data_IF_377342771191
#
_entry.id   IF_377342771191
#
_cell.length_a   1.000
_cell.length_b   1.000
_cell.length_c   1.000
_cell.angle_alpha   90.00
_cell.angle_beta   90.00
_cell.angle_gamma   90.00
#
_symmetry.space_group_name_H-M   'P 1'
#
loop_
_entity.id
_entity.type
_entity.pdbx_description
1 polymer ?
#
# COMPACT_ATOMS: atom_id res chain seq x y z
N UNK A 1 -40.85 9.28 -10.20
CA UNK A 1 -39.61 8.09 -10.28
C UNK A 1 -38.71 8.39 -10.56
N UNK A 2 -38.39 9.36 -11.64
CA UNK A 2 -37.11 9.50 -12.21
C UNK A 2 -36.00 10.37 -11.14
N UNK A 3 -35.83 11.26 -10.63
CA UNK A 3 -35.46 12.12 -9.77
C UNK A 3 -34.36 11.33 -8.32
N UNK A 4 -34.81 10.13 -7.85
CA UNK A 4 -34.03 9.88 -7.73
C UNK A 4 -32.75 8.66 -7.94
N UNK A 5 -32.75 8.08 -9.25
CA UNK A 5 -32.43 7.56 -10.21
C UNK A 5 -30.90 8.36 -10.45
N UNK A 6 -30.77 9.65 -11.28
CA UNK A 6 -30.35 10.73 -11.45
C UNK A 6 -29.68 11.39 -10.10
N UNK A 7 -30.07 11.14 -8.90
CA UNK A 7 -29.12 11.54 -7.85
C UNK A 7 -28.23 10.66 -7.75
N UNK A 8 -29.03 9.26 -7.70
CA UNK A 8 -27.77 8.31 -7.18
C UNK A 8 -26.70 8.23 -8.22
N UNK A 9 -26.96 8.70 -9.93
CA UNK A 9 -26.17 8.79 -10.79
C UNK A 9 -25.19 9.47 -10.61
N UNK A 10 -25.73 10.74 -9.96
CA UNK A 10 -24.65 11.98 -9.94
C UNK A 10 -24.02 12.00 -8.62
N UNK A 11 -24.10 11.21 -7.48
CA UNK A 11 -23.45 10.72 -6.35
C UNK A 11 -22.70 9.61 -6.36
N UNK A 12 -23.10 8.64 -7.09
CA UNK A 12 -21.91 7.78 -7.71
C UNK A 12 -20.86 8.39 -8.98
N UNK A 13 -21.43 9.59 -9.82
CA UNK A 13 -20.21 9.76 -10.34
C UNK A 13 -19.23 10.84 -10.25
N UNK A 14 -20.08 11.22 -8.95
CA UNK A 14 -19.04 12.59 -7.56
C UNK A 14 -18.46 11.47 -7.12
N UNK A 15 -18.74 10.77 -6.25
CA UNK A 15 -18.00 9.46 -5.98
C UNK A 15 -17.04 9.16 -6.88
N UNK A 16 -17.46 8.62 -8.11
CA UNK A 16 -16.09 8.07 -9.05
C UNK A 16 -15.20 9.27 -9.62
N UNK A 17 -15.34 10.62 -9.36
CA UNK A 17 -14.66 11.77 -9.95
C UNK A 17 -14.08 12.59 -8.87
N UNK A 18 -13.98 12.21 -8.16
CA UNK A 18 -13.13 13.03 -7.11
C UNK A 18 -11.92 12.26 -6.55
N UNK A 19 -10.83 11.69 -7.53
CA UNK A 19 -9.29 12.05 -6.82
C UNK A 19 -9.48 13.16 -6.30
N UNK A 20 -8.96 13.24 -4.85
CA UNK A 20 -8.72 14.21 -4.47
C UNK A 20 -7.17 15.10 -5.06
N UNK A 21 -7.41 16.26 -5.82
CA UNK A 21 -6.24 16.95 -6.35
C UNK A 21 -5.32 16.56 -5.53
N UNK A 22 -4.05 15.63 -6.42
CA UNK A 22 -2.44 15.83 -5.42
C UNK A 22 -1.62 17.07 -5.70
N UNK A 23 -2.22 18.04 -5.51
CA UNK A 23 -2.25 19.94 -5.53
C UNK A 23 -1.75 20.47 -4.55
N UNK A 24 -1.42 20.62 -3.67
CA UNK A 24 -1.82 21.62 -2.46
C UNK A 24 -0.92 21.40 -1.26
N UNK A 25 0.30 21.69 -1.77
CA UNK A 25 1.62 21.66 -1.04
C UNK A 25 3.34 22.70 -1.52
N UNK A 26 2.62 23.74 -1.58
CA UNK A 26 3.30 25.15 -1.52
C UNK A 26 4.04 25.59 -0.52
N UNK A 27 5.20 24.77 0.42
CA UNK A 27 6.21 25.38 1.53
C UNK A 27 7.21 24.26 1.74
N UNK A 28 8.38 24.84 2.16
CA UNK A 28 9.72 23.94 2.69
C UNK A 28 9.00 23.34 3.76
N UNK A 29 8.38 23.52 4.85
CA UNK A 29 7.82 22.51 5.74
C UNK A 29 7.16 21.64 5.43
N UNK A 30 6.49 22.14 4.49
CA UNK A 30 5.50 21.25 4.19
C UNK A 30 6.00 19.85 3.30
N UNK A 31 7.07 20.22 2.83
CA UNK A 31 7.97 18.98 2.26
C UNK A 31 8.66 18.21 3.27
N UNK A 32 9.05 18.53 4.39
CA UNK A 32 9.51 18.08 5.09
C UNK A 32 8.27 17.47 5.95
N UNK A 33 6.97 17.44 6.33
CA UNK A 33 6.04 16.94 6.91
C UNK A 33 5.78 15.59 6.23
N UNK A 34 5.41 15.88 4.64
CA UNK A 34 4.69 15.52 3.85
C UNK A 34 5.97 14.03 3.83
N UNK A 35 7.28 13.80 3.85
CA UNK A 35 7.66 13.00 3.65
C UNK A 35 7.78 12.55 4.78
N UNK A 36 7.64 12.37 6.02
CA UNK A 36 7.17 12.18 7.68
C UNK A 36 5.93 11.26 7.31
N UNK A 37 5.47 11.95 6.98
CA UNK A 37 3.55 11.35 6.96
C UNK A 37 3.50 10.28 5.77
N UNK A 38 4.12 10.20 4.70
CA UNK A 38 3.74 9.18 3.34
C UNK A 38 4.41 8.40 4.14
N UNK A 39 5.92 8.14 4.56
CA UNK A 39 6.94 7.21 4.83
C UNK A 39 6.07 6.50 6.44
N UNK A 40 5.39 7.11 7.18
CA UNK A 40 4.85 6.70 8.62
C UNK A 40 3.93 6.00 7.95
N UNK A 41 2.72 6.91 7.06
CA UNK A 41 1.70 6.02 6.32
C UNK A 41 2.05 4.23 5.98
N UNK A 42 3.05 4.42 4.92
CA UNK A 42 3.94 3.26 4.41
C UNK A 42 4.03 2.69 5.37
N UNK A 43 4.73 2.77 6.40
CA UNK A 43 4.95 1.80 7.41
C UNK A 43 4.01 1.23 8.46
N UNK A 44 2.51 1.94 8.56
CA UNK A 44 1.44 1.77 9.21
C UNK A 44 0.89 0.74 8.08
N UNK A 45 0.65 0.69 6.98
CA UNK A 45 0.43 -0.12 5.85
C UNK A 45 0.76 -1.41 5.96
N UNK A 46 2.31 -1.04 5.60
CA UNK A 46 3.25 -2.36 5.69
C UNK A 46 3.31 -3.43 7.49
N UNK A 47 2.90 -2.71 8.24
CA UNK A 47 2.61 -3.57 9.61
C UNK A 47 1.06 -4.18 9.34
N UNK A 48 0.30 -3.41 9.05
CA UNK A 48 -0.98 -4.12 8.20
C UNK A 48 -1.05 -5.32 7.23
N UNK A 49 0.09 -5.27 6.47
CA UNK A 49 0.13 -6.40 5.52
C UNK A 49 1.18 -7.60 6.69
N UNK A 50 2.23 -6.97 7.37
CA UNK A 50 3.03 -7.95 8.41
C UNK A 50 2.02 -8.75 9.37
N UNK A 51 1.28 -7.72 9.89
CA UNK A 51 0.15 -8.48 10.39
C UNK A 51 -1.09 -9.78 9.63
N UNK A 52 -2.02 -9.48 8.72
CA UNK A 52 -2.08 -10.08 7.65
C UNK A 52 -0.77 -11.43 6.66
N UNK A 53 0.00 -11.11 6.76
CA UNK A 53 0.90 -12.45 6.30
C UNK A 53 1.22 -13.48 7.60
N UNK A 54 1.27 -12.69 8.34
CA UNK A 54 1.72 -14.07 9.81
C UNK A 54 0.66 -14.44 10.04
N UNK A 55 -1.16 -13.97 10.44
CA UNK A 55 -1.94 -14.71 10.65
C UNK A 55 -2.77 -15.74 9.41
N UNK A 56 -1.85 -15.20 8.34
CA UNK A 56 -2.40 -16.17 7.09
C UNK A 56 -1.36 -17.17 6.95
N UNK A 57 -0.13 -17.22 8.31
CA UNK A 57 0.69 -17.97 7.45
C UNK A 57 2.03 -18.08 6.50
N UNK A 58 1.56 -17.29 5.74
CA UNK A 58 2.92 -17.03 4.60
C UNK A 58 4.50 -16.91 4.66
N UNK A 59 4.37 -16.24 6.40
CA UNK A 59 5.99 -16.07 6.91
C UNK A 59 6.52 -17.42 7.28
N UNK A 60 5.65 -18.68 7.14
CA UNK A 60 6.32 -20.04 6.88
C UNK A 60 7.80 -20.34 5.81
N UNK A 61 7.01 -19.77 5.05
CA UNK A 61 8.30 -19.33 3.82
C UNK A 61 8.94 -18.57 4.00
N UNK A 62 10.69 -18.74 4.21
CA UNK A 62 11.92 -17.48 4.79
C UNK A 62 12.02 -17.06 3.56
N UNK A 63 11.53 -17.66 1.85
CA UNK A 63 11.71 -17.07 0.85
C UNK A 63 10.90 -15.73 0.68
N UNK A 64 9.63 -16.04 1.18
CA UNK A 64 8.56 -15.18 0.88
C UNK A 64 8.45 -13.77 1.90
N UNK A 65 9.03 -13.92 3.17
CA UNK A 65 9.78 -13.10 4.31
C UNK A 65 10.78 -12.47 3.39
N UNK A 66 11.61 -12.84 3.25
CA UNK A 66 12.69 -12.03 2.41
C UNK A 66 12.42 -11.48 1.20
N UNK A 67 11.61 -11.73 0.41
CA UNK A 67 11.14 -10.75 -0.77
C UNK A 67 9.66 -9.62 0.21
N UNK A 68 9.27 -9.89 1.07
CA UNK A 68 8.80 -8.84 1.23
C UNK A 68 9.44 -8.13 2.19
N UNK A 69 10.48 -8.02 2.92
CA UNK A 69 11.11 -6.98 4.07
C UNK A 69 12.68 -6.53 2.75
N UNK A 70 12.82 -7.32 1.39
CA UNK A 70 13.36 -6.42 0.83
C UNK A 70 12.68 -5.54 -0.30
N UNK A 71 11.13 -5.73 -0.44
CA UNK A 71 10.69 -4.44 -1.27
C UNK A 71 9.99 -3.77 -0.23
N UNK A 72 10.33 -3.91 1.26
CA UNK A 72 9.37 -2.81 1.98
C UNK A 72 11.21 -1.86 2.64
N UNK A 73 12.07 -2.43 2.37
CA UNK A 73 12.49 -1.48 2.72
C UNK A 73 13.72 -0.28 1.27
N UNK A 74 12.68 -0.40 0.51
CA UNK A 74 13.04 0.23 -0.54
C UNK A 74 12.59 1.50 -0.41
N UNK A 75 11.42 2.09 -0.23
CA UNK A 75 10.93 3.43 0.25
C UNK A 75 11.65 4.15 1.83
N UNK A 76 11.85 3.24 2.69
CA UNK A 76 12.91 3.34 3.76
C UNK A 76 14.24 3.64 3.37
N UNK A 77 14.79 3.41 2.20
CA UNK A 77 15.95 3.66 1.83
C UNK A 77 16.03 4.86 0.78
N UNK A 78 15.02 5.13 0.11
CA UNK A 78 14.76 6.54 -0.92
C UNK A 78 14.36 7.59 0.09
N UNK A 79 13.71 7.41 1.05
CA UNK A 79 13.31 9.09 2.09
C UNK A 79 14.78 9.08 2.55
N UNK A 80 15.19 7.95 2.99
CA UNK A 80 17.48 8.79 3.55
C UNK A 80 17.86 9.18 2.12
N UNK A 81 18.15 8.59 1.48
CA UNK A 81 18.53 9.65 0.23
C UNK A 81 17.81 11.14 0.15
N UNK A 82 16.44 11.26 0.33
CA UNK A 82 15.89 12.23 0.07
C UNK A 82 16.50 12.97 1.14
N UNK A 83 16.08 12.79 2.52
CA UNK A 83 16.69 13.49 3.79
C UNK A 83 17.87 14.20 3.89
N UNK A 84 18.88 13.32 3.50
CA UNK A 84 20.35 13.78 3.13
C UNK A 84 21.29 14.99 2.63
N UNK A 85 19.84 14.72 0.66
CA UNK A 85 19.81 15.94 -0.10
C UNK A 85 19.45 17.12 -0.35
N UNK A 86 18.68 17.02 0.26
CA UNK A 86 17.54 18.69 0.44
C UNK A 86 17.19 19.13 1.77
N UNK A 87 17.50 18.05 3.45
CA UNK A 87 17.34 19.19 3.89
C UNK A 87 18.50 19.52 4.45
N UNK A 88 18.20 21.59 4.95
CA UNK A 88 19.61 21.45 5.87
C UNK A 88 19.60 21.65 6.91
N UNK A 89 18.57 21.93 7.37
CA UNK A 89 18.51 21.85 9.53
C UNK A 89 18.17 20.58 9.72
N UNK A 90 19.01 20.42 11.09
CA UNK A 90 19.06 19.88 11.82
C UNK A 90 17.81 18.88 12.70
N UNK A 91 16.80 19.90 12.64
CA UNK A 91 15.54 19.75 13.26
C UNK A 91 15.09 18.92 12.29
N UNK A 92 14.56 19.04 11.14
CA UNK A 92 14.04 18.04 9.94
C UNK A 92 14.70 17.24 9.57
N UNK A 93 15.96 16.93 9.78
CA UNK A 93 17.11 15.87 9.74
C UNK A 93 16.65 14.67 10.83
N UNK A 94 16.67 15.33 11.87
CA UNK A 94 16.26 14.29 13.08
C UNK A 94 14.87 14.00 13.16
N UNK A 95 13.62 14.52 13.17
CA UNK A 95 12.27 13.79 12.92
C UNK A 95 12.44 13.04 11.66
N UNK A 96 12.69 12.95 10.71
CA UNK A 96 12.71 12.22 9.32
C UNK A 96 13.64 10.83 9.59
N UNK A 97 14.86 11.38 9.93
CA UNK A 97 15.73 10.33 10.10
C UNK A 97 14.93 8.85 11.61
N UNK A 98 13.75 9.91 12.51
CA UNK A 98 13.56 8.85 13.19
C UNK A 98 12.40 7.97 12.68
N UNK A 99 11.42 8.82 11.94
CA UNK A 99 10.20 8.04 10.75
C UNK A 99 11.31 6.95 9.84
N UNK A 100 12.24 6.95 9.34
CA UNK A 100 13.33 6.07 8.76
C UNK A 100 13.38 4.99 9.56
N UNK A 101 14.23 5.38 10.56
CA UNK A 101 14.37 4.38 11.91
C UNK A 101 13.29 3.11 12.17
N UNK A 102 12.55 4.02 12.00
CA UNK A 102 10.83 3.07 12.32
C UNK A 102 10.47 2.50 11.18
N UNK A 103 10.34 2.87 10.09
CA UNK A 103 10.15 2.43 8.80
C UNK A 103 11.08 1.82 8.26
N UNK A 104 12.30 1.31 8.49
CA UNK A 104 13.48 0.05 8.19
C UNK A 104 13.19 -1.26 9.93
N UNK A 105 13.05 -0.77 10.81
CA UNK A 105 12.84 -1.80 11.59
C UNK A 105 11.24 -2.41 11.37
N UNK A 106 10.28 -2.12 10.76
CA UNK A 106 8.71 -2.82 10.75
C UNK A 106 8.96 -3.48 8.87
N UNK A 107 9.95 -2.79 8.29
CA UNK A 107 10.48 -3.52 7.14
C UNK A 107 11.53 -4.86 7.39
N UNK A 108 12.13 -4.87 8.41
CA UNK A 108 13.30 -6.22 8.70
C UNK A 108 12.10 -7.02 9.32
N UNK A 109 10.76 -6.30 9.62
CA UNK A 109 10.08 -7.43 10.86
C UNK A 109 9.46 -8.43 10.24
N UNK A 110 8.81 -8.90 8.94
CA UNK A 110 9.08 -10.38 8.00
C UNK A 110 9.84 -11.32 8.45
N UNK A 111 11.00 -11.07 8.86
CA UNK A 111 12.42 -11.85 9.00
C UNK A 111 12.54 -12.45 10.71
N UNK A 112 11.65 -11.25 11.28
CA UNK A 112 11.62 -11.78 12.74
C UNK A 112 10.34 -12.64 13.19
N UNK A 113 9.12 -12.45 12.56
CA UNK A 113 8.38 -13.46 12.41
C UNK A 113 8.29 -14.39 11.53
N UNK A 114 9.03 -14.65 10.73
CA UNK A 114 9.44 -15.98 9.84
C UNK A 114 10.04 -17.41 11.42
N UNK A 115 10.79 -16.64 12.10
CA UNK A 115 11.39 -17.23 13.44
C UNK A 115 9.78 -18.09 14.35
N UNK A 116 8.72 -17.09 14.49
CA UNK A 116 7.58 -17.26 15.34
C UNK A 116 6.73 -18.29 14.83
N UNK A 117 6.59 -17.76 12.85
CA UNK A 117 5.63 -18.53 12.47
C UNK A 117 5.71 -20.21 12.34
N UNK A 118 4.75 -20.42 13.44
CA UNK A 118 5.02 -21.95 13.55
C UNK A 118 3.45 -22.81 12.23
N UNK A 119 2.51 -21.94 11.86
CA UNK A 119 1.53 -22.27 11.47
C UNK A 119 1.65 -21.86 10.41
N UNK A 120 1.20 -23.10 9.34
CA UNK A 120 1.50 -23.49 7.81
C UNK A 120 0.26 -22.56 7.25
N UNK A 121 0.17 -22.22 5.92
CA UNK A 121 -0.38 -21.76 4.99
C UNK A 121 -1.87 -22.38 5.18
N UNK A 122 -3.50 -22.35 5.07
CA UNK A 122 -4.31 -23.17 5.06
C UNK A 122 -4.92 -22.75 3.81
N UNK A 123 -6.38 -23.63 3.70
CA UNK A 123 -6.96 -23.94 2.55
C UNK A 123 -7.19 -22.43 2.38
N UNK A 124 -7.95 -21.57 3.17
CA UNK A 124 -8.74 -20.37 3.23
C UNK A 124 -7.81 -19.19 2.83
N UNK A 125 -5.92 -19.31 3.21
CA UNK A 125 -4.96 -18.33 3.26
C UNK A 125 -5.36 -17.35 1.79
N UNK A 126 -5.09 -18.00 0.59
CA UNK A 126 -5.36 -17.36 -0.24
C UNK A 126 -6.57 -16.08 -0.69
N UNK A 127 -7.89 -16.89 0.10
CA UNK A 127 -8.90 -15.85 -0.19
C UNK A 127 -8.95 -14.92 0.88
N UNK A 128 -8.74 -14.97 2.57
CA UNK A 128 -8.13 -14.08 3.37
C UNK A 128 -7.67 -12.91 2.66
N UNK A 129 -6.45 -12.93 2.01
CA UNK A 129 -5.44 -12.42 0.85
C UNK A 129 -5.98 -11.55 0.26
N UNK A 130 -6.84 -12.14 -0.65
CA UNK A 130 -7.52 -11.86 -1.78
C UNK A 130 -8.69 -10.98 -1.31
N UNK A 131 -9.67 -11.25 -0.03
CA UNK A 131 -10.67 -10.34 0.39
C UNK A 131 -9.81 -8.49 1.10
N UNK A 132 -9.17 -9.09 2.01
CA UNK A 132 -8.14 -7.90 2.23
C UNK A 132 -7.59 -7.49 1.18
N UNK A 133 -7.69 -7.83 0.08
CA UNK A 133 -7.07 -6.58 -0.77
C UNK A 133 -7.79 -5.97 -2.11
N UNK A 134 -9.28 -6.86 -1.84
CA UNK A 134 -10.66 -6.08 -1.90
C UNK A 134 -11.21 -4.74 -0.93
N UNK A 135 -10.59 -5.28 0.24
CA UNK A 135 -11.01 -3.69 0.99
C UNK A 135 -9.67 -2.54 0.88
N UNK A 136 -8.54 -3.39 0.82
CA UNK A 136 -7.55 -2.31 -0.13
C UNK A 136 -7.55 -1.37 -1.31
N UNK A 137 -8.32 -2.16 -2.23
CA UNK A 137 -8.46 -1.71 -3.63
C UNK A 137 -9.62 -0.42 -3.30
N UNK A 138 -11.27 -0.88 -2.42
CA UNK A 138 -12.05 0.02 -2.15
C UNK A 138 -11.29 1.14 -1.50
N UNK A 139 -10.61 1.12 -0.31
CA UNK A 139 -9.70 1.90 0.24
C UNK A 139 -9.26 2.81 -0.54
N UNK A 140 -8.40 2.48 -1.26
CA UNK A 140 -7.40 3.26 -1.66
C UNK A 140 -8.22 4.04 -3.18
N UNK A 141 -9.78 3.95 -3.24
CA UNK A 141 -10.51 4.78 -3.62
C UNK A 141 -10.44 6.61 -3.12
N UNK A 142 -10.46 6.25 -1.23
CA UNK A 142 -9.81 7.58 -0.83
C UNK A 142 -8.27 7.87 -0.85
N UNK A 143 -7.92 6.99 -0.56
CA UNK A 143 -6.30 7.04 -0.31
C UNK A 143 -5.37 6.39 -1.61
N UNK A 144 -5.06 7.07 -2.61
CA UNK A 144 -4.58 6.35 -3.88
C UNK A 144 -3.06 5.46 -3.63
N UNK A 145 -2.34 6.01 -2.49
CA UNK A 145 -1.21 5.35 -2.45
C UNK A 145 -1.46 4.11 -1.92
N UNK A 146 -2.68 3.80 -1.16
CA UNK A 146 -3.11 1.77 -0.69
C UNK A 146 -3.31 1.24 -2.09
N UNK A 147 -4.01 1.60 -3.21
CA UNK A 147 -3.25 1.01 -4.59
C UNK A 147 -2.49 0.12 -4.67
N UNK A 148 -1.08 0.39 -4.37
CA UNK A 148 -0.12 -0.31 -4.35
C UNK A 148 -0.14 -1.47 -3.44
N UNK A 149 -0.68 -1.37 -2.08
CA UNK A 149 -0.57 -2.37 -1.20
C UNK A 149 -1.77 -3.23 -1.68
N UNK A 150 -3.25 -3.06 -1.94
CA UNK A 150 -3.98 -3.71 -2.68
C UNK A 150 -3.20 -4.50 -4.17
N UNK A 151 -2.18 -4.39 -5.02
CA UNK A 151 -1.77 -4.62 -5.81
C UNK A 151 -0.90 -5.82 -5.05
N UNK A 152 -0.13 -5.48 -4.61
CA UNK A 152 1.03 -6.64 -3.70
C UNK A 152 0.01 -7.93 -2.85
N UNK A 153 -1.04 -7.27 -2.59
CA UNK A 153 -2.12 -8.69 -1.74
C UNK A 153 -2.35 -9.53 -2.81
N UNK A 154 -3.44 -8.78 -4.08
CA UNK A 154 -3.22 -9.36 -5.25
C UNK A 154 -2.21 -10.42 -5.29
N UNK A 155 -1.33 -10.09 -6.39
CA UNK A 155 -0.46 -10.97 -6.50
C UNK A 155 0.54 -11.67 -4.91
N UNK A 156 0.17 -11.72 -4.23
CA UNK A 156 0.07 -13.31 -3.11
C UNK A 156 -0.62 -13.67 -3.30
N UNK A 157 -2.08 -13.33 -3.05
CA UNK A 157 -3.10 -14.17 -3.25
C UNK A 157 -2.97 -15.22 -4.78
N UNK A 158 -2.52 -14.51 -5.58
CA UNK A 158 -2.48 -15.00 -6.82
C UNK A 158 -1.44 -16.36 -7.08
N UNK A 159 0.02 -16.19 -6.38
CA UNK A 159 0.74 -16.59 -6.15
C UNK A 159 0.70 -18.06 -5.14
N UNK A 160 -0.62 -17.44 -4.04
CA UNK A 160 -0.69 -18.55 -2.78
C UNK A 160 -1.41 -19.73 -3.16
N UNK A 161 -2.31 -19.84 -3.93
CA UNK A 161 -3.37 -21.19 -4.79
C UNK A 161 -3.61 -20.75 -5.97
N UNK A 162 -4.26 -22.25 -6.09
CA UNK A 162 -4.73 -22.71 -7.95
C UNK A 162 -6.14 -22.71 -7.89
N UNK A 163 -7.22 -22.28 -7.26
CA UNK A 163 -8.49 -22.16 -6.71
C UNK A 163 -8.57 -21.18 -8.35
N UNK A 164 -9.15 -21.30 -9.24
CA UNK A 164 -9.91 -20.61 -10.23
C UNK A 164 -10.36 -19.47 -9.63
N UNK A 165 -11.72 -19.81 -8.89
CA UNK A 165 -12.49 -18.52 -7.98
C UNK A 165 -11.42 -17.24 -7.73
N UNK A 166 -10.20 -17.69 -6.72
CA UNK A 166 -9.06 -16.60 -6.04
C UNK A 166 -8.66 -16.62 -7.00
N UNK A 167 -8.07 -16.98 -8.18
CA UNK A 167 -6.96 -16.59 -9.36
C UNK A 167 -8.22 -15.63 -9.83
N UNK A 168 -9.39 -15.60 -10.54
CA UNK A 168 -9.82 -14.96 -10.96
C UNK A 168 -10.11 -13.94 -10.15
N UNK A 169 -10.74 -13.54 -8.97
CA UNK A 169 -10.77 -12.54 -8.10
C UNK A 169 -9.54 -11.43 -7.95
N UNK A 170 -8.53 -12.60 -7.89
CA UNK A 170 -6.92 -11.76 -7.96
C UNK A 170 -6.87 -11.04 -9.04
N UNK A 171 -6.73 -11.47 -10.22
CA UNK A 171 -6.94 -11.21 -11.35
C UNK A 171 -7.38 -9.92 -11.66
N UNK A 172 -9.00 -10.01 -11.46
CA UNK A 172 -9.92 -8.70 -11.19
C UNK A 172 -9.29 -7.48 -10.39
N UNK A 173 -9.04 -7.84 -9.49
CA UNK A 173 -8.41 -6.87 -8.67
C UNK A 173 -7.51 -6.53 -9.24
N UNK A 174 -6.02 -6.89 -9.66
CA UNK A 174 -4.82 -6.47 -10.42
C UNK A 174 -5.39 -5.76 -11.66
N UNK A 175 -6.25 -6.12 -12.43
CA UNK A 175 -6.65 -5.57 -13.35
C UNK A 175 -7.50 -3.57 -13.15
N UNK A 176 -8.33 -4.28 -12.31
CA UNK A 176 -8.77 -3.10 -11.63
C UNK A 176 -7.96 -1.72 -10.84
N UNK A 177 -6.83 -2.65 -10.07
CA UNK A 177 -5.75 -1.53 -9.16
C UNK A 177 -4.93 -1.06 -10.24
N UNK A 178 -4.24 -1.44 -11.45
CA UNK A 178 -3.45 -1.36 -12.18
C UNK A 178 -3.77 -0.31 -13.26
N UNK A 179 -5.73 -0.37 -13.58
CA UNK A 179 -6.38 0.51 -14.48
C UNK A 179 -6.04 1.91 -13.27
N UNK A 180 -6.34 1.80 -12.44
CA UNK A 180 -6.94 3.05 -11.29
C UNK A 180 -5.19 3.40 -11.34
N UNK A 181 -4.14 2.77 -11.07
CA UNK A 181 -2.97 3.75 -11.25
C UNK A 181 -2.49 4.41 -12.46
N UNK A 182 -3.08 3.91 -13.16
CA UNK A 182 -2.83 3.94 -14.43
C UNK A 182 -3.95 5.18 -15.01
N UNK A 183 -4.19 5.62 -14.78
CA UNK A 183 -5.79 6.78 -14.54
C UNK A 183 -4.72 7.87 -13.59
N UNK A 184 -4.57 7.36 -12.71
CA UNK A 184 -3.62 8.74 -11.70
C UNK A 184 -2.69 9.23 -12.47
N UNK A 185 -1.44 8.24 -13.12
CA UNK A 185 -0.65 8.42 -13.58
C UNK A 185 -0.61 9.60 -14.67
N UNK A 186 -1.56 9.06 -15.28
CA UNK A 186 -2.01 9.90 -16.64
C UNK A 186 -2.32 11.26 -15.77
N UNK A 187 -3.33 11.00 -15.30
CA UNK A 187 -3.37 12.41 -14.43
C UNK A 187 -2.82 13.53 -14.17
N UNK A 188 -1.42 12.98 -13.46
CA UNK A 188 -0.07 13.34 -12.94
C UNK A 188 0.52 14.05 -13.92
N UNK A 189 0.55 13.28 -15.08
CA UNK A 189 1.43 13.73 -16.43
C UNK A 189 0.60 14.77 -17.08
N UNK A 190 -0.58 15.21 -17.21
CA UNK A 190 -1.40 16.10 -17.73
C UNK A 190 -1.77 17.44 -16.97
N UNK A 191 -1.43 17.40 -15.72
CA UNK A 191 -1.86 17.82 -14.45
C UNK A 191 -0.68 18.94 -13.53
N UNK A 192 0.60 17.98 -14.15
CA UNK A 192 2.22 18.50 -13.63
C UNK A 192 2.75 19.50 -14.84
#
# INVERSE_FOLDING_TARGET
>A
MTRSITAYKSLLMSALIAPLPAFAMASDTTNVLLLAITLAGFSLFNLALNALFYFTGKYHSRNFAKMHALIAIIPAVIALFVVLIYFDTAGAISMNIGVIIVSVALSLLPLQLTLSAQKAPTKHTALIIALAAVVLLLTAYYITPIAIFAIACGHVALTSQADIKVKFISLSILAAAYGYLGYWAYQIIQFS
#
